data_IF_514939873543
#
_entry.id   IF_514939873543
#
_cell.length_a   1.000
_cell.length_b   1.000
_cell.length_c   1.000
_cell.angle_alpha   90.00
_cell.angle_beta   90.00
_cell.angle_gamma   90.00
#
_symmetry.space_group_name_H-M   'P 1'
#
loop_
_entity.id
_entity.type
_entity.pdbx_description
1 polymer ?
#
# COMPACT_ATOMS: atom_id res chain seq x y z
N UNK A 1 4.08 -4.31 19.91
CA UNK A 1 4.61 -5.00 19.01
C UNK A 1 4.02 -5.70 18.35
N UNK A 2 2.56 -6.03 18.49
CA UNK A 2 2.01 -7.12 17.80
C UNK A 2 1.58 -5.82 16.28
N UNK A 3 0.47 -4.59 16.63
CA UNK A 3 0.90 -4.15 15.07
C UNK A 3 1.71 -4.14 14.21
N UNK A 4 3.07 -3.47 15.02
CA UNK A 4 3.24 -3.96 13.43
C UNK A 4 4.12 -5.81 12.57
N UNK A 5 3.84 -6.20 13.76
CA UNK A 5 3.77 -7.71 13.23
C UNK A 5 2.60 -7.99 12.29
N UNK A 6 2.07 -7.69 12.92
CA UNK A 6 0.55 -7.47 11.51
C UNK A 6 0.92 -6.88 10.04
N UNK A 7 1.30 -5.55 9.95
CA UNK A 7 2.00 -5.21 9.19
C UNK A 7 2.96 -5.85 8.04
N UNK A 8 3.94 -6.71 8.71
CA UNK A 8 4.50 -7.13 8.05
C UNK A 8 4.02 -8.81 7.54
N UNK A 9 3.21 -9.30 8.56
CA UNK A 9 2.40 -10.50 8.11
C UNK A 9 1.54 -9.91 6.46
N UNK A 10 0.92 -8.96 6.24
CA UNK A 10 0.20 -8.38 5.12
C UNK A 10 1.45 -8.22 4.01
N UNK A 11 2.47 -7.64 4.63
CA UNK A 11 3.50 -7.47 3.29
C UNK A 11 4.40 -9.49 3.10
N UNK A 12 4.43 -9.95 3.60
CA UNK A 12 4.27 -11.33 3.31
C UNK A 12 3.50 -11.83 2.92
N UNK A 13 2.02 -12.03 3.12
CA UNK A 13 0.84 -12.85 2.08
C UNK A 13 0.99 -12.05 0.74
N UNK A 14 1.62 -10.58 0.47
CA UNK A 14 1.29 -9.84 -0.43
C UNK A 14 2.59 -9.36 -1.05
N UNK A 15 3.53 -11.03 -0.92
CA UNK A 15 4.54 -10.60 -1.97
C UNK A 15 4.62 -10.92 -3.17
N UNK A 16 3.83 -11.52 -3.50
CA UNK A 16 3.70 -11.98 -4.74
C UNK A 16 2.79 -10.84 -5.36
N UNK A 17 1.94 -10.37 -5.07
CA UNK A 17 0.90 -9.49 -5.44
C UNK A 17 2.53 -8.13 -5.68
N UNK A 18 3.17 -7.55 -4.51
CA UNK A 18 3.91 -6.84 -4.71
C UNK A 18 4.64 -6.81 -6.02
N UNK A 19 5.63 -7.95 -5.76
CA UNK A 19 6.45 -8.45 -7.37
C UNK A 19 5.87 -8.58 -8.80
N UNK A 20 4.66 -8.40 -8.56
CA UNK A 20 3.98 -8.35 -9.85
C UNK A 20 3.76 -6.98 -10.21
N UNK A 21 3.38 -6.03 -9.12
CA UNK A 21 3.07 -4.75 -9.13
C UNK A 21 4.85 -3.86 -9.93
N UNK A 22 6.02 -5.10 -9.11
CA UNK A 22 7.14 -4.01 -9.64
C UNK A 22 7.82 -4.77 -10.82
N UNK A 23 7.41 -6.00 -11.20
CA UNK A 23 7.20 -6.31 -12.56
C UNK A 23 6.48 -5.44 -13.98
N UNK A 24 5.02 -4.99 -13.55
CA UNK A 24 4.78 -4.53 -14.43
C UNK A 24 5.29 -2.94 -14.28
N UNK A 25 6.15 -2.47 -13.62
CA UNK A 25 6.74 -1.10 -13.48
C UNK A 25 7.94 -1.14 -14.35
N UNK A 26 8.84 -2.23 -14.63
CA UNK A 26 9.65 -2.56 -15.52
C UNK A 26 9.58 -2.32 -16.54
N UNK A 27 8.49 -3.33 -17.05
CA UNK A 27 7.69 -3.27 -18.27
C UNK A 27 7.67 -2.29 -18.67
N UNK A 28 6.67 -1.40 -17.90
CA UNK A 28 6.00 0.10 -18.51
C UNK A 28 7.39 0.85 -18.72
N UNK A 29 8.74 0.85 -17.80
CA UNK A 29 10.02 1.62 -18.30
C UNK A 29 10.54 1.10 -19.66
N UNK A 30 10.61 -0.35 -19.67
CA UNK A 30 11.28 -0.76 -20.85
C UNK A 30 10.34 -0.62 -22.43
N UNK A 31 9.06 -0.24 -21.91
CA UNK A 31 8.14 0.41 -23.14
C UNK A 31 8.63 1.68 -23.71
N UNK A 32 8.85 2.28 -22.37
CA UNK A 32 9.04 4.22 -22.39
C UNK A 32 10.30 4.18 -23.25
N UNK A 33 11.08 3.23 -23.26
CA UNK A 33 12.58 2.69 -23.81
C UNK A 33 12.14 2.69 -25.45
N UNK A 34 11.50 2.41 -25.78
CA UNK A 34 11.24 1.70 -27.20
C UNK A 34 11.50 2.67 -28.41
N UNK A 35 11.72 2.68 -29.79
CA UNK A 35 11.80 3.57 -30.78
C UNK A 35 10.36 4.33 -30.94
N UNK A 36 9.66 3.20 -30.88
CA UNK A 36 8.12 3.61 -31.16
C UNK A 36 7.00 3.17 -30.32
N UNK A 37 6.30 4.21 -29.66
CA UNK A 37 5.75 3.66 -28.06
C UNK A 37 4.57 3.06 -28.23
N UNK A 38 4.50 1.79 -28.14
CA UNK A 38 3.12 1.33 -27.96
C UNK A 38 2.40 1.66 -26.44
N UNK A 39 1.50 2.61 -26.91
CA UNK A 39 0.27 2.94 -25.89
C UNK A 39 -0.78 2.13 -25.06
N UNK A 40 -0.83 1.10 -25.84
CA UNK A 40 -1.55 -0.14 -25.38
C UNK A 40 -1.05 -1.32 -24.39
N UNK A 41 0.47 -1.10 -24.67
CA UNK A 41 0.90 -2.55 -24.01
C UNK A 41 1.53 -1.19 -22.59
N UNK A 42 1.71 0.19 -22.25
CA UNK A 42 2.05 0.82 -21.59
C UNK A 42 1.17 1.23 -20.71
N UNK A 43 -0.48 1.57 -21.38
CA UNK A 43 -1.57 1.60 -20.24
C UNK A 43 -2.17 0.13 -19.82
N UNK A 44 -1.55 -1.12 -20.01
CA UNK A 44 -1.97 -2.43 -19.53
C UNK A 44 -0.75 -2.62 -18.68
N UNK A 45 0.40 -2.35 -18.66
CA UNK A 45 1.59 -2.27 -17.66
C UNK A 45 1.15 -1.28 -16.38
N UNK A 46 0.62 -0.29 -16.79
CA UNK A 46 0.25 0.60 -15.42
C UNK A 46 -0.79 0.51 -14.71
N UNK A 47 -1.47 0.18 -15.44
CA UNK A 47 -2.84 -0.58 -14.70
C UNK A 47 -2.51 -1.76 -14.04
N UNK A 48 -1.71 -2.88 -14.67
CA UNK A 48 -1.46 -3.78 -13.46
C UNK A 48 -0.82 -3.26 -12.42
N UNK A 49 -0.06 -2.39 -12.49
CA UNK A 49 0.67 -1.37 -11.88
C UNK A 49 -0.07 -1.04 -10.45
N UNK A 50 -1.14 -0.22 -11.04
CA UNK A 50 -2.26 0.43 -10.23
C UNK A 50 -2.84 -0.70 -9.69
N UNK A 51 -3.57 -1.97 -9.83
CA UNK A 51 -3.90 -3.00 -9.29
C UNK A 51 -3.44 -3.63 -8.27
N UNK A 52 -1.97 -3.85 -8.70
CA UNK A 52 -1.03 -4.59 -7.65
C UNK A 52 -0.95 -3.47 -5.99
N UNK A 53 -0.98 -2.47 -6.60
CA UNK A 53 -0.74 -1.37 -5.13
C UNK A 53 -2.28 -1.24 -4.61
N UNK A 54 -3.09 -1.09 -5.05
CA UNK A 54 -4.73 -0.80 -4.88
C UNK A 54 -4.63 -2.24 -4.11
N UNK A 55 -4.64 -3.79 -4.61
CA UNK A 55 -4.95 -4.78 -3.52
C UNK A 55 -3.90 -4.79 -2.12
N UNK A 56 -2.22 -4.21 -2.74
CA UNK A 56 -2.16 -4.25 -1.04
C UNK A 56 -2.24 -3.93 -0.34
N UNK A 57 -2.59 -2.44 -0.47
CA UNK A 57 -3.58 -0.82 0.33
C UNK A 57 -5.05 -1.70 0.71
N UNK A 58 -5.26 -2.28 0.06
CA UNK A 58 -7.12 -2.71 0.31
C UNK A 58 -6.31 -3.72 1.99
N UNK A 59 -5.98 -4.95 1.58
CA UNK A 59 -5.43 -5.73 2.06
C UNK A 59 -4.80 -5.23 3.64
N UNK A 60 -4.11 -4.30 3.76
CA UNK A 60 -3.55 -3.17 4.88
C UNK A 60 -4.61 -2.68 5.77
N UNK A 61 -5.28 -2.17 4.83
CA UNK A 61 -6.65 -1.56 5.50
C UNK A 61 -7.58 -2.71 6.39
N UNK A 62 -8.05 -3.75 5.71
CA UNK A 62 -8.87 -4.28 5.93
C UNK A 62 -8.07 -5.34 7.38
N UNK A 63 -6.62 -5.71 7.62
CA UNK A 63 -5.94 -6.29 8.83
C UNK A 63 -5.56 -4.88 9.86
N UNK A 64 -5.60 -3.62 9.50
CA UNK A 64 -5.92 -2.56 10.49
C UNK A 64 -7.53 -2.48 10.80
N UNK A 65 -8.27 -2.74 10.49
CA UNK A 65 -9.86 -3.32 10.61
C UNK A 65 -9.81 -4.52 11.80
N UNK A 66 -9.17 -5.25 11.67
CA UNK A 66 -9.37 -6.99 12.65
C UNK A 66 -8.56 -6.36 13.41
N UNK A 67 -7.58 -5.53 13.64
CA UNK A 67 -6.86 -5.37 14.79
C UNK A 67 -7.15 -4.40 15.69
N UNK A 68 -8.19 -2.97 14.94
CA UNK A 68 -9.23 -2.46 15.81
C UNK A 68 -10.11 -3.03 16.37
N UNK A 69 -10.89 -3.96 15.86
CA UNK A 69 -11.94 -4.32 16.71
C UNK A 69 -11.45 -5.58 17.64
N UNK A 70 -10.38 -6.24 17.11
CA UNK A 70 -9.74 -7.31 18.44
C UNK A 70 -8.99 -6.13 19.43
N UNK A 71 -8.56 -5.25 19.43
CA UNK A 71 -7.52 -4.65 20.37
C UNK A 71 -8.26 -3.92 21.30
N UNK A 72 -7.78 -3.15 22.25
CA UNK A 72 -8.25 -2.10 23.39
C UNK A 72 -8.59 -0.64 22.54
N UNK A 73 -9.09 0.00 23.29
CA UNK A 73 -9.96 1.45 23.07
C UNK A 73 -7.91 2.08 22.85
N UNK A 74 -7.34 1.71 23.67
CA UNK A 74 -5.79 2.45 23.43
C UNK A 74 -4.95 2.07 21.73
N UNK A 75 -5.65 0.68 21.59
CA UNK A 75 -4.92 0.61 20.28
C UNK A 75 -5.63 1.07 19.00
N UNK A 76 -7.01 1.39 19.54
CA UNK A 76 -7.72 2.29 18.23
C UNK A 76 -6.92 3.74 17.96
N UNK A 77 -6.99 4.28 19.69
CA UNK A 77 -6.43 5.53 19.17
C UNK A 77 -4.69 5.75 18.75
N UNK A 78 -4.03 4.83 19.16
CA UNK A 78 -2.64 4.68 18.49
C UNK A 78 -2.95 4.95 16.90
N UNK A 79 -3.99 4.10 16.24
CA UNK A 79 -4.11 3.65 14.92
C UNK A 79 -5.06 5.59 14.29
N UNK A 80 -5.77 5.81 15.04
CA UNK A 80 -6.31 6.87 14.72
C UNK A 80 -5.09 8.41 14.73
N UNK A 81 -4.25 8.40 15.20
CA UNK A 81 -3.33 9.40 15.26
C UNK A 81 -2.22 8.87 14.29
N UNK A 82 -2.03 7.80 13.66
CA UNK A 82 -1.19 6.66 12.68
C UNK A 82 -1.84 7.49 11.62
N UNK A 83 -3.04 7.65 11.21
CA UNK A 83 -4.04 7.64 10.24
C UNK A 83 -3.72 9.13 10.05
N UNK A 84 -4.33 9.88 10.87
CA UNK A 84 -4.10 11.48 11.14
C UNK A 84 -2.90 11.93 10.74
N UNK A 85 -1.82 11.42 11.21
CA UNK A 85 -0.47 11.85 10.46
C UNK A 85 0.08 11.85 8.96
N UNK A 86 -0.56 10.41 8.64
CA UNK A 86 -0.66 10.16 7.21
C UNK A 86 -1.50 11.02 6.24
N UNK A 87 -2.65 11.35 7.34
CA UNK A 87 -3.50 12.50 6.04
C UNK A 87 -3.35 13.73 5.81
N UNK A 88 -1.94 14.46 6.31
CA UNK A 88 -1.51 15.63 6.25
C UNK A 88 -1.06 15.94 6.93
N UNK A 89 -0.09 16.44 7.33
CA UNK A 89 0.60 17.14 8.76
C UNK A 89 -0.31 17.80 9.45
N UNK A 90 -0.99 17.84 10.41
CA UNK A 90 -1.02 18.96 11.75
C UNK A 90 -0.07 18.72 12.58
N UNK A 91 0.82 19.86 12.78
CA UNK A 91 1.30 19.94 13.97
C UNK A 91 0.91 20.10 15.20
N UNK A 92 1.65 19.83 16.17
CA UNK A 92 0.99 19.31 17.20
C UNK A 92 0.42 20.59 18.39
N UNK A 93 -1.32 20.75 18.90
CA UNK A 93 -1.15 22.23 19.76
C UNK A 93 -0.11 22.08 21.07
N UNK A 94 0.52 22.83 20.85
CA UNK A 94 1.43 23.09 22.42
C UNK A 94 1.03 23.23 23.35
N UNK A 95 1.98 21.82 24.60
CA UNK A 95 1.81 22.71 25.59
C UNK A 95 3.22 22.22 26.15
#
# INVERSE_FOLDING_TARGET
KIFRQALREVRRESRDVILDGQAARREAANLLQQPTLDSNALAAALERARNADVTVRARLEQRIVEFAASGSPEDRQLLADALLRRAGRQPPPAK
#
